data_IF_856900215282
#
_entry.id   IF_856900215282
#
_cell.length_a   1.000
_cell.length_b   1.000
_cell.length_c   1.000
_cell.angle_alpha   90.00
_cell.angle_beta   90.00
_cell.angle_gamma   90.00
#
_symmetry.space_group_name_H-M   'P 1'
#
loop_
_entity.id
_entity.type
_entity.pdbx_description
1 polymer ?
#
# COMPACT_ATOMS: atom_id res chain seq x y z
N UNK A 1 -9.57 6.94 -16.06
CA UNK A 1 -8.02 6.86 -15.35
C UNK A 1 -7.87 5.16 -16.33
N UNK A 2 -6.28 4.64 -16.23
CA UNK A 2 -6.25 2.95 -16.44
C UNK A 2 -6.62 2.45 -15.07
N UNK A 3 -7.06 1.27 -15.02
CA UNK A 3 -7.21 0.53 -14.23
C UNK A 3 -7.25 -0.89 -15.01
N UNK A 4 -6.95 -1.42 -14.29
CA UNK A 4 -6.57 -3.39 -14.53
C UNK A 4 -8.18 -4.14 -15.11
N UNK A 5 -9.03 -3.07 -14.90
CA UNK A 5 -10.26 -3.56 -14.69
C UNK A 5 -11.26 -2.48 -16.40
N UNK A 6 -10.35 -1.57 -17.10
CA UNK A 6 -10.83 -1.09 -18.05
C UNK A 6 -10.95 -1.73 -19.54
N UNK A 7 -10.94 -3.02 -19.02
CA UNK A 7 -11.88 -3.83 -20.21
C UNK A 7 -13.05 -4.83 -20.25
N UNK A 8 -13.64 -4.50 -18.68
CA UNK A 8 -14.66 -5.69 -17.90
C UNK A 8 -15.84 -5.33 -17.67
N UNK A 9 -16.63 -5.85 -18.04
CA UNK A 9 -18.32 -5.44 -17.31
C UNK A 9 -17.71 -5.64 -15.91
N UNK A 10 -18.13 -4.77 -14.84
CA UNK A 10 -17.75 -4.77 -13.15
C UNK A 10 -19.35 -5.17 -12.71
N UNK A 11 -18.92 -5.97 -11.49
CA UNK A 11 -20.07 -6.40 -10.85
C UNK A 11 -21.73 -5.51 -10.60
N UNK A 12 -22.49 -5.16 -11.20
CA UNK A 12 -23.76 -4.41 -10.67
C UNK A 12 -24.63 -4.39 -9.84
N UNK A 13 -24.41 -5.85 -8.86
CA UNK A 13 -25.27 -5.71 -8.09
C UNK A 13 -24.87 -6.49 -6.63
N UNK A 14 -24.84 -6.15 -5.37
CA UNK A 14 -24.90 -6.65 -4.13
C UNK A 14 -25.28 -8.01 -3.57
N UNK A 15 -24.74 -8.28 -3.40
CA UNK A 15 -25.28 -9.98 -2.40
C UNK A 15 -24.85 -9.62 -1.26
N UNK A 16 -25.65 -9.50 -0.19
CA UNK A 16 -25.24 -9.20 1.08
C UNK A 16 -24.75 -10.82 1.48
N UNK A 17 -23.01 -10.95 2.16
CA UNK A 17 -22.81 -12.17 2.52
C UNK A 17 -23.44 -12.86 3.96
N UNK A 18 -23.43 -14.28 3.73
CA UNK A 18 -23.70 -14.91 4.83
C UNK A 18 -22.12 -14.65 5.92
N UNK A 19 -22.73 -14.76 7.32
CA UNK A 19 -21.37 -15.11 7.95
C UNK A 19 -20.37 -16.18 7.81
N UNK A 20 -21.43 -17.23 7.30
CA UNK A 20 -20.28 -18.43 7.26
C UNK A 20 -19.42 -18.38 5.86
N UNK A 21 -20.06 -17.40 5.02
CA UNK A 21 -19.23 -16.98 3.73
C UNK A 21 -17.98 -16.41 3.97
N UNK A 22 -18.49 -15.15 4.43
CA UNK A 22 -17.22 -14.09 5.09
C UNK A 22 -16.46 -14.89 5.96
N UNK A 23 -16.67 -16.20 6.63
CA UNK A 23 -15.42 -16.88 7.29
C UNK A 23 -14.50 -17.62 6.63
N UNK A 24 -15.45 -18.09 5.36
CA UNK A 24 -14.82 -19.13 4.33
C UNK A 24 -13.65 -18.40 3.48
N UNK A 25 -14.51 -17.00 3.41
CA UNK A 25 -13.42 -15.92 2.33
C UNK A 25 -12.07 -15.40 3.21
N UNK A 26 -12.55 -15.15 4.67
CA UNK A 26 -11.58 -14.64 5.25
C UNK A 26 -10.16 -15.60 5.60
N UNK A 27 -10.41 -16.75 5.88
CA UNK A 27 -9.73 -18.03 5.60
C UNK A 27 -8.61 -18.46 4.52
N UNK A 28 -9.25 -18.27 3.52
CA UNK A 28 -9.09 -18.23 1.78
C UNK A 28 -8.14 -17.16 1.74
N UNK A 29 -8.55 -16.03 2.33
CA UNK A 29 -7.44 -14.56 1.92
C UNK A 29 -6.51 -14.45 3.19
N UNK A 30 -6.21 -15.95 4.26
CA UNK A 30 -5.51 -16.05 4.91
C UNK A 30 -5.12 -14.88 5.94
N UNK A 31 -6.64 -14.69 6.13
CA UNK A 31 -6.49 -13.84 7.47
C UNK A 31 -6.70 -14.76 8.93
N UNK A 32 -5.57 -14.25 10.11
CA UNK A 32 -5.54 -15.09 11.04
C UNK A 32 -6.63 -15.26 12.09
N UNK A 33 -6.29 -16.32 12.92
CA UNK A 33 -7.82 -17.24 13.34
C UNK A 33 -8.57 -16.13 14.09
N UNK A 34 -7.48 -15.76 14.92
CA UNK A 34 -8.21 -14.05 16.18
C UNK A 34 -9.18 -13.16 15.44
N UNK A 35 -8.53 -12.93 14.45
CA UNK A 35 -9.74 -11.88 13.53
C UNK A 35 -10.83 -13.07 13.25
N UNK A 36 -10.83 -14.10 12.44
CA UNK A 36 -12.11 -14.21 11.98
C UNK A 36 -12.51 -15.19 13.08
N UNK A 37 -12.44 -15.17 14.53
CA UNK A 37 -13.22 -15.42 15.42
C UNK A 37 -13.96 -14.12 16.28
N UNK A 38 -13.65 -12.97 15.07
CA UNK A 38 -14.33 -11.70 15.93
C UNK A 38 -15.55 -11.72 14.72
N UNK A 39 -15.11 -12.16 13.76
CA UNK A 39 -16.25 -11.97 12.67
C UNK A 39 -17.73 -11.96 13.01
N UNK A 40 -18.43 -12.56 13.85
CA UNK A 40 -19.41 -13.13 14.16
C UNK A 40 -20.12 -11.87 15.01
N UNK A 41 -19.23 -11.22 16.02
CA UNK A 41 -18.86 -10.10 16.54
C UNK A 41 -19.55 -9.02 15.83
N UNK A 42 -18.62 -8.66 14.70
CA UNK A 42 -18.66 -7.60 13.79
C UNK A 42 -19.43 -7.90 12.39
N UNK A 43 -20.05 -9.02 12.24
CA UNK A 43 -21.04 -8.69 11.71
C UNK A 43 -22.64 -8.83 12.30
N UNK A 44 -22.57 -8.91 13.44
CA UNK A 44 -23.85 -8.62 13.92
C UNK A 44 -24.37 -7.37 14.00
N UNK A 45 -23.49 -6.23 13.40
CA UNK A 45 -23.42 -4.74 14.07
C UNK A 45 -24.15 -4.17 12.99
N UNK A 46 -24.97 -2.98 13.38
CA UNK A 46 -26.10 -2.25 13.01
C UNK A 46 -25.18 -1.49 11.02
N UNK A 47 -25.09 -2.21 10.30
CA UNK A 47 -24.52 -1.80 9.45
C UNK A 47 -26.17 -1.61 8.35
N UNK A 48 -25.94 -0.66 7.78
CA UNK A 48 -26.63 -0.13 6.47
C UNK A 48 -26.15 -0.81 5.32
N UNK A 49 -26.43 -2.08 5.11
CA UNK A 49 -26.21 -2.63 4.00
C UNK A 49 -26.17 -2.30 2.66
N UNK A 50 -27.64 -1.91 2.46
CA UNK A 50 -28.17 -1.26 1.42
C UNK A 50 -27.12 -0.36 0.44
N UNK A 51 -26.93 0.51 1.81
CA UNK A 51 -25.72 1.67 1.14
C UNK A 51 -24.65 1.32 1.13
N UNK A 52 -23.98 0.40 2.28
CA UNK A 52 -22.52 -0.10 1.83
C UNK A 52 -22.16 -1.01 0.61
N UNK A 53 -23.66 -2.20 0.53
CA UNK A 53 -23.57 -2.84 -0.76
C UNK A 53 -23.15 -1.77 -2.03
N UNK A 54 -24.18 -0.63 -2.19
CA UNK A 54 -23.71 0.26 -3.23
C UNK A 54 -21.90 0.23 -2.81
N UNK A 55 -21.62 1.35 -2.00
CA UNK A 55 -20.77 1.97 -1.67
C UNK A 55 -18.82 0.47 -2.04
N UNK A 56 -19.63 -0.60 -2.10
CA UNK A 56 -18.61 -1.56 -2.06
C UNK A 56 -18.75 -2.02 -3.66
N UNK A 57 -19.48 -2.16 -4.58
CA UNK A 57 -19.21 -2.09 -5.78
C UNK A 57 -19.20 -0.61 -6.36
N UNK A 58 -19.03 0.72 -5.94
CA UNK A 58 -18.63 1.55 -6.61
C UNK A 58 -16.94 1.43 -5.91
N UNK A 59 -16.68 1.05 -5.12
CA UNK A 59 -14.86 0.46 -4.97
C UNK A 59 -14.37 -0.04 -6.37
N UNK A 60 -14.79 -0.63 -7.03
CA UNK A 60 -14.17 -1.56 -8.34
C UNK A 60 -13.96 -0.08 -9.46
N UNK A 61 -14.78 0.99 -8.94
CA UNK A 61 -14.95 2.12 -10.29
C UNK A 61 -13.63 2.70 -9.78
N UNK A 62 -12.38 2.97 -10.61
CA UNK A 62 -11.22 3.81 -10.29
C UNK A 62 -11.81 5.41 -9.89
N UNK A 63 -12.56 6.39 -10.61
CA UNK A 63 -13.01 7.63 -10.61
C UNK A 63 -14.19 7.61 -9.18
N UNK A 64 -15.22 6.57 -8.25
CA UNK A 64 -15.57 6.66 -7.53
C UNK A 64 -14.88 5.99 -6.40
N UNK A 65 -13.82 5.09 -6.24
CA UNK A 65 -13.50 4.60 -5.20
C UNK A 65 -12.67 4.61 -4.06
N UNK A 66 -12.26 6.43 -3.93
CA UNK A 66 -11.90 7.10 -3.14
C UNK A 66 -13.49 7.46 -2.10
N UNK A 67 -14.21 8.64 -2.85
CA UNK A 67 -15.09 8.66 -2.73
C UNK A 67 -16.53 7.68 -1.63
N UNK A 68 -16.40 6.43 -2.14
CA UNK A 68 -16.69 4.91 -2.07
C UNK A 68 -15.94 4.93 -0.68
N UNK A 69 -14.90 4.77 -0.32
CA UNK A 69 -13.87 4.47 1.04
C UNK A 69 -13.80 5.48 1.95
N UNK A 70 -14.06 6.65 2.09
CA UNK A 70 -14.70 8.05 2.87
C UNK A 70 -15.54 7.83 3.14
N UNK A 71 -16.86 7.84 2.32
CA UNK A 71 -18.34 7.17 3.00
C UNK A 71 -17.85 6.08 3.47
N UNK A 72 -17.92 4.79 3.72
CA UNK A 72 -17.38 3.29 3.91
C UNK A 72 -17.23 4.18 5.45
N UNK A 73 -16.28 4.62 6.14
CA UNK A 73 -15.86 5.23 6.28
C UNK A 73 -16.39 5.82 7.58
N UNK A 74 -17.19 6.44 6.97
CA UNK A 74 -17.86 7.28 7.75
C UNK A 74 -19.32 6.68 8.12
N UNK A 75 -19.70 5.95 7.05
CA UNK A 75 -20.71 4.68 7.81
C UNK A 75 -20.71 4.38 8.69
N UNK A 76 -19.47 3.31 8.91
CA UNK A 76 -18.90 2.41 10.01
C UNK A 76 -18.88 3.15 11.53
N UNK A 77 -18.44 4.34 11.18
CA UNK A 77 -17.94 5.05 12.83
C UNK A 77 -18.51 5.05 13.94
N UNK A 78 -17.80 4.88 14.78
CA UNK A 78 -18.29 4.34 15.92
C UNK A 78 -19.22 2.94 15.99
N UNK A 79 -19.83 2.87 15.35
CA UNK A 79 -20.23 0.98 15.11
C UNK A 79 -19.37 0.11 16.12
N UNK A 80 -17.98 0.34 15.72
CA UNK A 80 -16.65 -0.37 16.17
C UNK A 80 -15.65 0.14 16.89
N UNK A 81 -14.88 -0.14 17.75
CA UNK A 81 -13.69 1.00 18.04
C UNK A 81 -12.42 0.83 16.56
N UNK A 82 -11.96 1.37 16.30
CA UNK A 82 -10.48 1.21 15.73
C UNK A 82 -10.23 0.61 14.19
N UNK A 83 -12.05 1.04 13.91
CA UNK A 83 -12.08 0.84 12.51
C UNK A 83 -12.45 -0.40 12.31
N UNK A 84 -13.04 -1.39 13.38
CA UNK A 84 -13.03 -2.55 12.96
C UNK A 84 -14.42 -3.08 12.40
N UNK A 85 -15.23 -2.43 12.47
CA UNK A 85 -16.51 -2.79 11.33
C UNK A 85 -16.49 -2.11 10.29
N UNK A 86 -15.38 -1.82 9.70
CA UNK A 86 -14.93 -1.78 8.40
C UNK A 86 -14.15 -3.14 8.15
N UNK A 87 -14.04 -4.13 9.09
CA UNK A 87 -13.40 -5.56 8.14
C UNK A 87 -14.30 -6.68 7.54
N UNK A 88 -15.65 -6.53 7.74
CA UNK A 88 -16.63 -7.16 7.10
C UNK A 88 -16.99 -6.68 5.80
N UNK A 89 -16.89 -5.53 5.68
CA UNK A 89 -17.12 -4.53 4.53
C UNK A 89 -15.60 -4.59 3.29
N UNK A 90 -14.77 -4.64 3.90
CA UNK A 90 -13.52 -4.50 3.25
C UNK A 90 -13.73 -6.63 2.43
N UNK A 91 -14.07 -7.31 3.22
CA UNK A 91 -13.33 -8.49 3.24
C UNK A 91 -14.75 -8.88 1.82
N UNK A 92 -15.81 -8.15 2.05
CA UNK A 92 -17.20 -8.11 1.21
C UNK A 92 -16.62 -7.91 -0.35
N UNK A 93 -15.75 -6.63 0.18
CA UNK A 93 -15.19 -5.86 -1.39
C UNK A 93 -14.10 -6.86 -2.07
N UNK A 94 -13.24 -7.73 -1.46
CA UNK A 94 -12.14 -8.25 -1.95
C UNK A 94 -12.85 -9.35 -2.46
N UNK A 95 -14.27 -10.15 -2.11
CA UNK A 95 -14.68 -11.05 -2.99
C UNK A 95 -15.53 -10.76 -4.38
N UNK A 96 -15.55 -9.33 -4.44
CA UNK A 96 -16.20 -8.52 -5.78
C UNK A 96 -14.87 -8.30 -6.40
N UNK A 97 -13.66 -7.95 -5.67
CA UNK A 97 -12.51 -7.81 -6.25
C UNK A 97 -11.54 -9.05 -7.00
N UNK A 98 -12.16 -10.55 -5.87
CA UNK A 98 -11.88 -11.71 -6.60
C UNK A 98 -12.42 -11.96 -8.45
N UNK A 99 -13.69 -11.75 -8.27
CA UNK A 99 -14.23 -12.02 -9.75
C UNK A 99 -14.04 -11.20 -10.58
N UNK A 100 -13.61 -9.94 -9.95
CA UNK A 100 -12.80 -8.78 -11.14
C UNK A 100 -11.58 -9.56 -11.63
N UNK A 101 -10.61 -10.03 -11.05
CA UNK A 101 -9.17 -11.00 -11.18
C UNK A 101 -9.36 -11.64 -11.93
N UNK A 102 -10.44 -12.73 -11.55
CA UNK A 102 -11.08 -13.84 -12.58
C UNK A 102 -11.39 -13.45 -14.11
N UNK A 103 -11.92 -11.94 -13.93
CA UNK A 103 -12.77 -11.69 -15.18
C UNK A 103 -11.36 -11.31 -16.41
N UNK A 104 -10.37 -10.59 -15.38
CA UNK A 104 -9.15 -10.19 -16.52
C UNK A 104 -8.20 -10.57 -16.97
N UNK A 105 -8.60 -12.02 -16.27
CA UNK A 105 -7.53 -13.38 -16.37
C UNK A 105 -6.15 -13.07 -15.77
N UNK A 106 -6.46 -12.42 -14.66
CA UNK A 106 -4.88 -12.21 -13.53
C UNK A 106 -4.63 -13.46 -12.95
N UNK A 107 -2.84 -13.62 -13.25
CA UNK A 107 -1.97 -14.47 -13.20
C UNK A 107 -2.54 -14.68 -11.73
N UNK A 108 -2.92 -16.30 -10.86
CA UNK A 108 -3.02 -16.53 -10.10
C UNK A 108 -1.96 -16.28 -8.65
N UNK A 109 -0.73 -16.33 -8.76
CA UNK A 109 -0.05 -15.49 -7.98
C UNK A 109 -0.07 -13.84 -7.75
N UNK A 110 -0.46 -13.07 -8.71
CA UNK A 110 -1.03 -12.03 -8.26
C UNK A 110 -2.01 -11.28 -8.08
N UNK A 111 -2.92 -12.32 -8.37
CA UNK A 111 -4.22 -12.34 -7.37
C UNK A 111 -4.64 -12.75 -6.38
N UNK A 112 -3.49 -13.45 -5.80
CA UNK A 112 -3.31 -13.85 -4.63
C UNK A 112 -3.02 -13.12 -3.51
N UNK A 113 -1.92 -12.82 -3.77
CA UNK A 113 -1.11 -11.43 -3.40
C UNK A 113 -1.97 -10.20 -3.09
N UNK A 114 -2.72 -9.84 -3.96
CA UNK A 114 -3.48 -8.96 -4.05
C UNK A 114 -4.43 -9.11 -2.69
N UNK A 115 -5.28 -10.52 -2.89
CA UNK A 115 -6.73 -10.35 -1.66
C UNK A 115 -5.58 -10.78 -0.84
N UNK A 116 -4.43 -11.19 -0.36
CA UNK A 116 -3.79 -11.30 0.95
C UNK A 116 -3.52 -10.37 1.46
N UNK A 117 -3.56 -9.20 1.00
CA UNK A 117 -3.05 -7.83 0.99
C UNK A 117 -3.62 -7.32 2.32
N UNK A 118 -4.62 -7.61 2.67
CA UNK A 118 -5.55 -7.03 3.54
C UNK A 118 -5.37 -7.71 5.05
N UNK A 119 -5.16 -9.27 4.82
CA UNK A 119 -4.74 -9.33 5.75
C UNK A 119 -3.75 -8.71 6.57
N UNK A 120 -2.09 -8.45 5.68
CA UNK A 120 -1.10 -7.72 5.94
C UNK A 120 -1.44 -6.43 6.33
N UNK A 121 -2.59 -5.46 6.49
CA UNK A 121 -3.18 -4.20 7.04
C UNK A 121 -3.41 -4.74 8.04
N UNK A 122 -4.01 -5.84 8.10
CA UNK A 122 -4.66 -5.87 9.67
C UNK A 122 -3.42 -6.34 10.81
N UNK A 123 -2.46 -6.76 10.20
CA UNK A 123 -1.02 -7.46 11.01
C UNK A 123 -0.38 -6.06 11.04
N UNK A 124 -0.17 -5.39 10.29
CA UNK A 124 0.24 -4.02 10.42
C UNK A 124 -0.40 -3.18 11.18
N UNK A 125 -1.98 -3.11 11.16
CA UNK A 125 -2.45 -1.86 12.57
C UNK A 125 -2.20 -2.67 13.78
N UNK A 126 -2.00 -4.07 14.42
CA UNK A 126 -1.64 -4.71 15.41
C UNK A 126 -0.61 -4.24 15.71
N UNK A 127 0.77 -4.39 14.89
CA UNK A 127 1.81 -3.87 15.49
C UNK A 127 1.69 -2.46 15.43
N UNK A 128 1.23 -1.72 15.13
CA UNK A 128 1.68 -0.52 14.86
C UNK A 128 0.29 0.22 16.47
N UNK A 129 -0.39 -0.56 16.97
CA UNK A 129 -1.32 -0.03 17.60
C UNK A 129 -1.57 -0.89 19.52
N UNK A 130 -0.93 -1.95 19.22
CA UNK A 130 -0.96 -3.50 19.68
C UNK A 130 -2.69 -3.63 20.05
N UNK A 131 -3.58 -3.58 19.14
CA UNK A 131 -4.92 -4.29 18.89
C UNK A 131 -5.53 -4.29 17.83
N UNK A 132 -6.48 -5.26 17.68
CA UNK A 132 -6.77 -5.29 16.48
C UNK A 132 -8.01 -4.51 15.65
N UNK A 133 -7.70 -3.91 14.56
CA UNK A 133 -8.76 -3.13 14.02
C UNK A 133 -7.61 -2.50 12.22
N UNK A 134 -8.58 -1.43 12.06
CA UNK A 134 -8.20 -1.06 10.48
C UNK A 134 -8.30 0.16 9.99
N UNK A 135 -7.28 0.62 9.78
CA UNK A 135 -7.50 2.35 9.44
C UNK A 135 -7.14 2.71 7.87
N UNK A 136 -6.92 1.93 6.72
CA UNK A 136 -6.13 2.10 5.77
C UNK A 136 -7.33 1.72 4.75
N UNK A 137 -8.53 2.12 5.17
CA UNK A 137 -9.74 2.06 3.65
C UNK A 137 -9.28 2.49 2.54
N UNK A 138 -9.03 3.91 2.42
CA UNK A 138 -8.84 4.51 1.32
C UNK A 138 -6.93 4.26 0.83
N UNK A 139 -6.57 3.47 1.20
CA UNK A 139 -5.46 2.82 0.69
C UNK A 139 -5.95 1.55 0.10
N UNK A 140 -6.59 0.66 0.91
CA UNK A 140 -7.07 -0.62 0.43
C UNK A 140 -8.39 -0.28 -1.09
N UNK A 141 -8.78 1.00 -1.12
CA UNK A 141 -9.51 0.69 -2.36
C UNK A 141 -8.80 1.06 -3.28
N UNK A 142 -7.57 1.33 -3.63
CA UNK A 142 -6.84 1.20 -4.55
C UNK A 142 -6.77 0.18 -5.17
N UNK A 143 -6.17 -1.15 -4.38
CA UNK A 143 -6.36 -2.53 -5.00
C UNK A 143 -7.97 -2.81 -5.39
N UNK A 144 -8.63 -2.70 -4.65
CA UNK A 144 -10.37 -2.84 -5.55
C UNK A 144 -10.52 -2.23 -6.31
N UNK A 145 -10.28 -1.01 -6.53
CA UNK A 145 -10.20 -0.30 -8.33
C UNK A 145 -9.51 -0.69 -9.25
N UNK A 146 -8.42 -1.69 -9.22
CA UNK A 146 -7.74 -2.79 -9.75
C UNK A 146 -6.63 -1.26 -10.31
N UNK A 147 -6.39 -0.39 -9.54
CA UNK A 147 -5.01 0.76 -9.38
C UNK A 147 -4.04 0.21 -8.81
N UNK A 148 -3.63 -0.43 -8.12
CA UNK A 148 -2.34 -1.21 -7.46
C UNK A 148 -2.52 -2.44 -7.49
N UNK A 149 -0.94 -2.75 -8.42
CA UNK A 149 -0.68 -4.37 -8.65
C UNK A 149 0.26 -4.35 -8.12
N UNK A 150 0.64 -5.84 -7.54
CA UNK A 150 1.50 -6.56 -6.78
C UNK A 150 2.47 -7.14 -8.12
N UNK A 151 3.87 -6.97 -8.35
CA UNK A 151 4.37 -7.79 -9.87
C UNK A 151 5.60 -7.98 -8.79
N UNK A 152 5.76 -9.62 -8.71
CA UNK A 152 6.81 -9.58 -7.63
C UNK A 152 7.11 -8.73 -6.01
N UNK A 153 8.22 -8.53 -5.95
CA UNK A 153 8.52 -7.66 -4.42
C UNK A 153 7.93 -6.19 -4.38
N UNK A 154 7.63 -5.53 -5.16
CA UNK A 154 7.12 -4.19 -5.53
C UNK A 154 5.64 -4.36 -5.84
N UNK A 155 5.01 -2.95 -5.17
CA UNK A 155 3.22 -2.78 -6.11
C UNK A 155 3.63 -1.46 -7.00
N UNK A 156 2.77 -1.60 -8.01
CA UNK A 156 2.63 -0.69 -8.59
C UNK A 156 1.31 0.17 -9.07
N UNK A 157 1.45 1.31 -8.84
CA UNK A 157 0.44 2.47 -9.03
C UNK A 157 0.40 3.57 -10.68
N UNK A 158 -0.25 3.12 -11.61
CA UNK A 158 -0.57 4.43 -12.68
C UNK A 158 -0.68 5.80 -11.39
N UNK A 159 0.03 6.68 -11.95
CA UNK A 159 -0.29 7.72 -11.18
C UNK A 159 0.39 9.28 -12.29
N UNK A 160 -0.69 10.27 -12.29
CA UNK A 160 -0.65 11.21 -13.06
C UNK A 160 0.53 12.20 -12.27
N UNK A 161 1.36 12.53 -12.94
CA UNK A 161 2.84 13.77 -12.54
C UNK A 161 2.08 14.88 -12.25
N UNK A 162 2.11 15.33 -10.62
CA UNK A 162 1.84 16.21 -10.26
C UNK A 162 2.17 17.53 -10.87
N UNK A 163 1.87 18.87 -11.12
CA UNK A 163 2.54 20.16 -11.46
C UNK A 163 3.76 20.61 -10.66
N UNK A 164 3.70 20.34 -9.88
CA UNK A 164 4.90 20.67 -8.52
C UNK A 164 6.22 19.69 -8.85
N UNK A 165 6.13 18.61 -9.40
CA UNK A 165 7.34 17.43 -10.00
C UNK A 165 7.42 17.67 -11.06
N UNK A 166 6.46 17.90 -12.01
CA UNK A 166 6.66 18.19 -13.55
C UNK A 166 7.58 19.67 -14.10
N UNK A 167 7.71 20.18 -13.03
CA UNK A 167 8.76 21.62 -12.86
C UNK A 167 10.08 21.78 -12.88
N UNK A 168 10.38 19.88 -11.74
CA UNK A 168 11.51 19.53 -11.62
C UNK A 168 12.99 19.22 -13.13
N UNK A 169 13.59 19.53 -12.45
CA UNK A 169 15.04 19.28 -13.87
C UNK A 169 14.76 17.81 -13.94
N UNK A 170 14.43 16.80 -13.36
CA UNK A 170 14.33 15.50 -13.46
C UNK A 170 13.23 14.89 -14.30
N UNK A 171 12.34 15.83 -14.23
CA UNK A 171 11.09 15.78 -15.11
C UNK A 171 11.01 16.42 -15.97
N UNK A 172 12.00 16.95 -16.74
CA UNK A 172 12.05 18.01 -17.73
C UNK A 172 10.91 17.15 -19.01
N UNK A 173 11.60 16.28 -19.33
CA UNK A 173 10.83 15.41 -20.15
C UNK A 173 9.37 15.10 -20.70
N UNK A 174 8.76 15.30 -19.31
CA UNK A 174 7.40 15.22 -18.80
C UNK A 174 6.49 15.89 -18.48
N UNK A 175 4.99 15.91 -18.64
CA UNK A 175 4.22 16.96 -18.56
C UNK A 175 3.18 17.08 -17.18
N UNK A 176 2.64 17.90 -16.67
CA UNK A 176 1.62 17.75 -15.63
C UNK A 176 0.62 16.88 -16.33
N UNK A 177 -0.46 15.79 -15.60
CA UNK A 177 -0.73 15.05 -16.19
C UNK A 177 -0.40 13.87 -16.87
N UNK A 178 0.63 13.65 -17.18
CA UNK A 178 1.41 12.54 -17.58
C UNK A 178 1.19 11.05 -16.79
N UNK A 179 0.51 9.69 -17.65
CA UNK A 179 0.64 8.91 -16.39
C UNK A 179 1.86 8.31 -16.65
N UNK A 180 2.78 7.91 -15.08
CA UNK A 180 3.60 7.50 -14.78
C UNK A 180 3.38 6.15 -14.07
N UNK A 181 4.07 5.31 -13.60
CA UNK A 181 3.87 4.28 -12.86
C UNK A 181 4.57 4.45 -11.46
N UNK A 182 4.12 4.59 -10.44
CA UNK A 182 4.27 4.46 -9.18
C UNK A 182 4.74 3.78 -8.27
N UNK A 183 6.02 3.05 -8.17
CA UNK A 183 6.40 2.09 -7.09
C UNK A 183 5.85 2.05 -5.36
N UNK A 184 5.39 1.45 -4.66
CA UNK A 184 5.53 1.36 -3.63
C UNK A 184 6.03 0.16 -3.01
N UNK A 185 6.62 0.35 -1.74
CA UNK A 185 7.51 -0.79 -1.22
C UNK A 185 7.05 -1.23 -0.28
N UNK A 186 6.16 -2.61 -0.29
CA UNK A 186 5.23 -3.09 1.09
C UNK A 186 6.54 -3.40 1.97
N UNK A 187 6.63 -3.67 3.57
CA UNK A 187 7.38 -4.25 4.13
C UNK A 187 7.42 -5.79 4.01
N UNK A 188 7.31 -6.44 3.66
CA UNK A 188 8.07 -7.63 3.07
C UNK A 188 8.72 -7.94 1.88
N UNK A 189 9.00 -6.38 1.26
CA UNK A 189 9.88 -6.43 -0.18
C UNK A 189 11.30 -6.84 0.36
N UNK A 190 11.69 -7.75 -0.43
CA UNK A 190 13.43 -8.22 -0.46
C UNK A 190 13.81 -7.23 -1.59
N UNK A 191 14.80 -6.38 -0.88
CA UNK A 191 16.12 -5.30 -1.20
C UNK A 191 17.12 -6.20 -2.54
N UNK A 192 16.89 -7.18 -2.10
CA UNK A 192 18.08 -8.00 -3.54
C UNK A 192 17.97 -7.43 -4.79
N UNK A 193 19.19 -7.68 -5.53
CA UNK A 193 19.05 -7.13 -6.96
C UNK A 193 18.13 -8.31 -7.50
N UNK A 194 18.02 -9.57 -7.56
CA UNK A 194 17.33 -10.61 -8.13
C UNK A 194 15.82 -10.18 -8.00
N UNK A 195 15.32 -10.02 -7.06
CA UNK A 195 14.21 -9.45 -6.61
C UNK A 195 13.68 -8.23 -7.17
N UNK A 196 14.30 -7.21 -7.26
CA UNK A 196 13.94 -5.81 -7.40
C UNK A 196 14.15 -5.88 -8.84
N UNK A 197 14.99 -6.60 -9.73
CA UNK A 197 15.22 -6.20 -11.16
C UNK A 197 14.05 -7.44 -11.66
N UNK A 198 13.89 -8.89 -11.14
CA UNK A 198 12.55 -9.59 -11.96
C UNK A 198 11.20 -8.50 -11.59
N UNK A 199 10.82 -7.78 -10.13
CA UNK A 199 9.75 -6.83 -10.19
C UNK A 199 9.71 -5.94 -11.43
N UNK A 200 10.98 -5.02 -11.49
CA UNK A 200 10.79 -4.12 -12.71
C UNK A 200 11.10 -4.83 -14.10
N UNK A 201 11.14 -5.75 -14.41
CA UNK A 201 10.82 -6.35 -15.62
C UNK A 201 9.24 -7.05 -15.84
N UNK A 202 9.28 -7.43 -14.68
CA UNK A 202 7.57 -7.66 -14.73
C UNK A 202 6.97 -6.71 -15.08
N UNK A 203 6.89 -5.26 -14.52
CA UNK A 203 6.26 -4.06 -14.54
C UNK A 203 6.31 -3.51 -16.47
N UNK A 204 7.49 -3.63 -16.50
CA UNK A 204 7.83 -3.51 -17.98
C UNK A 204 7.03 -4.24 -19.21
N UNK A 205 7.04 -5.57 -18.74
CA UNK A 205 5.90 -6.68 -19.81
C UNK A 205 4.33 -6.08 -19.52
N UNK A 206 4.16 -6.13 -17.79
CA UNK A 206 2.88 -6.22 -17.91
C UNK A 206 1.95 -5.30 -17.63
N UNK A 207 1.92 -3.78 -17.89
CA UNK A 207 1.37 -2.87 -18.27
C UNK A 207 1.16 -2.83 -19.99
N UNK A 208 2.21 -2.25 -20.57
CA UNK A 208 2.56 -2.23 -22.00
C UNK A 208 1.43 -3.90 -22.56
N UNK A 209 1.40 -4.85 -22.36
CA UNK A 209 0.74 -6.28 -22.67
C UNK A 209 -1.36 -5.67 -22.26
N UNK A 210 -1.07 -4.72 -21.35
CA UNK A 210 -2.36 -3.88 -20.95
C UNK A 210 -2.96 -2.70 -21.29
N UNK A 211 -2.22 -2.30 -22.62
CA UNK A 211 -2.53 -0.87 -23.43
C UNK A 211 -2.12 0.08 -22.52
N UNK A 212 -1.11 -0.04 -21.53
CA UNK A 212 -0.67 0.85 -20.48
C UNK A 212 1.10 1.18 -20.81
N UNK A 213 1.39 2.10 -22.14
CA UNK A 213 2.65 2.66 -21.77
C UNK A 213 2.85 4.09 -21.12
N UNK A 214 4.01 4.06 -20.09
CA UNK A 214 4.07 4.72 -19.38
C UNK A 214 5.49 5.53 -20.08
N UNK A 215 5.52 6.72 -19.79
CA UNK A 215 7.12 7.85 -19.82
C UNK A 215 8.23 7.51 -18.51
N UNK A 216 7.28 7.08 -17.59
CA UNK A 216 8.84 7.11 -16.53
C UNK A 216 7.96 6.11 -15.19
N UNK A 217 9.08 5.94 -14.95
CA UNK A 217 8.47 4.75 -13.03
C UNK A 217 9.03 5.61 -11.87
N UNK A 218 8.10 5.69 -11.35
CA UNK A 218 8.85 6.88 -10.11
C UNK A 218 8.42 5.92 -8.78
N UNK A 219 8.82 6.31 -7.48
CA UNK A 219 9.22 6.35 -6.08
C UNK A 219 9.22 7.64 -5.28
N UNK A 220 8.56 7.63 -4.42
CA UNK A 220 8.77 8.54 -2.77
C UNK A 220 9.06 7.35 -1.71
N UNK A 221 10.37 7.58 -1.32
CA UNK A 221 10.57 6.37 -0.11
C UNK A 221 11.67 6.88 0.60
N UNK A 222 11.89 6.91 2.09
CA UNK A 222 12.93 6.99 2.85
C UNK A 222 14.62 6.58 2.43
N UNK A 223 13.80 5.51 1.56
CA UNK A 223 15.00 4.58 1.43
C UNK A 223 15.84 5.39 0.32
N UNK A 224 15.37 6.06 -0.37
CA UNK A 224 16.00 7.27 -1.73
C UNK A 224 16.98 7.77 -0.83
N UNK A 225 16.66 8.42 0.31
CA UNK A 225 17.51 9.69 1.50
C UNK A 225 18.96 9.57 1.29
N UNK A 226 19.93 10.62 0.10
CA UNK A 226 21.39 10.28 0.40
C UNK A 226 21.72 9.97 1.65
N UNK A 227 21.14 10.83 2.18
CA UNK A 227 22.01 10.49 4.05
C UNK A 227 22.42 9.67 4.86
N UNK A 228 21.68 8.64 4.10
CA UNK A 228 21.46 7.83 4.56
C UNK A 228 23.27 6.82 4.25
N UNK A 229 23.38 7.80 2.82
CA UNK A 229 25.28 7.29 2.54
C UNK A 229 26.03 7.50 4.03
N UNK A 230 26.05 7.48 4.92
CA UNK A 230 26.41 8.62 6.21
C UNK A 230 26.73 7.13 7.32
N UNK A 231 26.24 6.08 7.09
CA UNK A 231 26.60 5.20 8.17
C UNK A 231 26.20 4.05 6.99
N UNK A 232 25.22 4.02 6.19
CA UNK A 232 25.70 2.64 5.13
C UNK A 232 26.68 2.59 4.31
N UNK A 233 27.03 1.07 4.29
CA UNK A 233 27.76 0.25 3.37
C UNK A 233 27.34 0.74 2.11
N UNK A 234 28.38 0.70 1.29
CA UNK A 234 28.15 0.50 0.18
C UNK A 234 27.45 -0.66 -0.80
N UNK A 235 27.67 -1.92 0.16
CA UNK A 235 26.88 -3.00 -0.22
C UNK A 235 25.95 -3.02 0.38
N UNK A 236 25.14 -2.22 1.44
CA UNK A 236 23.73 -2.16 1.55
C UNK A 236 22.72 -2.29 0.40
N UNK A 237 21.75 -3.33 0.70
CA UNK A 237 20.67 -3.27 -0.06
C UNK A 237 19.79 -2.14 -0.55
N UNK A 238 19.77 -1.17 0.77
CA UNK A 238 18.71 -0.12 0.69
C UNK A 238 19.84 0.98 -0.22
N UNK A 239 20.92 1.26 -0.38
CA UNK A 239 21.86 1.93 -1.04
C UNK A 239 22.31 1.39 -2.59
N UNK A 240 21.76 -0.27 -2.61
CA UNK A 240 21.75 -0.48 -4.07
C UNK A 240 20.76 -0.31 -4.93
N UNK A 241 19.12 -0.64 -4.06
CA UNK A 241 17.86 -0.08 -4.31
C UNK A 241 17.91 1.71 -5.04
N UNK A 242 18.22 1.94 -3.91
CA UNK A 242 18.77 4.09 -4.22
C UNK A 242 19.24 4.21 -5.40
N UNK A 243 20.43 3.59 -5.95
CA UNK A 243 21.29 3.84 -6.76
C UNK A 243 20.27 3.69 -8.36
N UNK A 244 19.45 2.97 -8.17
CA UNK A 244 18.51 2.67 -9.54
C UNK A 244 17.49 3.72 -9.90
N UNK A 245 17.39 5.00 -9.02
CA UNK A 245 16.66 6.12 -9.19
C UNK A 245 17.96 7.20 -9.05
N UNK A 246 17.71 8.20 -10.14
CA UNK A 246 18.24 9.84 -10.23
C UNK A 246 16.97 10.81 -9.25
N UNK A 247 17.71 11.27 -8.41
CA UNK A 247 17.08 11.80 -7.06
C UNK A 247 16.64 13.22 -7.57
N UNK A 248 15.01 13.20 -7.28
CA UNK A 248 14.61 14.52 -8.24
C UNK A 248 14.31 15.71 -6.96
N UNK A 249 13.75 15.38 -5.82
CA UNK A 249 13.61 15.82 -4.31
C UNK A 249 13.87 15.47 -2.97
N UNK A 250 14.18 16.11 -2.35
CA UNK A 250 14.24 15.43 -0.86
C UNK A 250 13.77 16.23 0.02
N UNK A 251 12.78 15.90 0.88
CA UNK A 251 12.14 16.72 1.56
C UNK A 251 12.69 15.93 3.36
N UNK A 252 12.48 17.27 4.07
CA UNK A 252 12.96 16.36 5.71
C UNK A 252 12.05 15.81 6.24
N UNK A 253 12.04 14.55 6.90
CA UNK A 253 10.82 14.42 7.97
C UNK A 253 10.88 14.38 9.32
N UNK A 254 9.51 14.52 9.96
CA UNK A 254 10.04 13.93 11.78
C UNK A 254 10.66 12.77 12.24
N UNK A 255 11.29 12.61 12.77
CA UNK A 255 12.17 11.44 13.04
C UNK A 255 11.08 10.32 13.42
N UNK A 256 10.17 10.32 14.16
CA UNK A 256 8.47 10.15 14.66
C UNK A 256 8.08 9.21 13.34
N UNK A 257 8.28 9.59 12.24
CA UNK A 257 8.27 8.82 11.05
C UNK A 257 9.72 7.32 10.92
N UNK A 258 10.60 7.59 11.07
CA UNK A 258 11.63 6.48 11.19
C UNK A 258 11.06 5.94 12.60
N UNK A 259 10.70 6.19 13.39
CA UNK A 259 10.52 5.39 14.48
C UNK A 259 10.03 4.46 14.30
N UNK A 260 8.72 4.63 13.47
CA UNK A 260 7.58 3.21 13.21
C UNK A 260 8.28 2.94 11.91
N UNK A 261 8.62 3.11 10.62
CA UNK A 261 9.17 2.40 9.89
C UNK A 261 10.44 1.82 10.02
N UNK A 262 10.94 2.10 10.71
CA UNK A 262 12.72 1.37 11.12
C UNK A 262 12.82 0.74 12.08
N UNK A 263 12.31 1.41 13.44
CA UNK A 263 12.54 0.84 14.83
C UNK A 263 11.09 0.26 15.34
N UNK A 264 10.13 -0.26 14.22
CA UNK A 264 8.58 -0.65 15.11
C UNK A 264 7.96 0.10 15.94
N UNK A 265 8.46 1.12 16.59
CA UNK A 265 7.66 1.63 17.48
C UNK A 265 6.09 2.31 17.56
N UNK A 266 5.03 2.34 18.30
CA UNK A 266 3.95 3.25 17.83
C UNK A 266 3.77 4.54 17.42
N UNK A 267 3.04 4.81 16.69
CA UNK A 267 2.85 6.11 15.76
C UNK A 267 3.55 7.51 16.87
N UNK A 268 2.45 6.98 17.99
CA UNK A 268 2.65 8.00 18.79
C UNK A 268 3.76 7.55 20.14
N UNK A 269 4.61 7.29 19.77
CA UNK A 269 5.72 6.82 20.70
C UNK A 269 6.13 8.01 21.85
N UNK A 270 6.18 8.18 22.75
CA UNK A 270 6.47 9.20 23.71
C UNK A 270 8.16 9.07 23.97
N UNK A 271 8.81 7.82 23.90
CA UNK A 271 9.72 7.41 24.12
C UNK A 271 10.93 8.00 23.45
N UNK A 272 12.19 8.48 24.40
CA UNK A 272 13.01 9.70 24.25
C UNK A 272 13.74 8.81 23.13
N UNK A 273 14.48 9.66 22.04
CA UNK A 273 15.80 8.72 21.16
C UNK A 273 16.45 8.13 21.91
N UNK A 274 17.16 8.43 22.90
CA UNK A 274 18.02 7.32 23.85
C UNK A 274 17.47 5.75 24.06
N UNK A 275 15.93 5.77 23.85
CA UNK A 275 15.53 4.45 24.79
C UNK A 275 15.19 3.69 23.10
N UNK A 276 15.03 4.85 22.23
CA UNK A 276 15.25 3.25 20.46
C UNK A 276 15.68 2.13 20.59
N UNK A 277 15.19 1.21 20.16
CA UNK A 277 16.31 0.21 19.63
C UNK A 277 17.54 -0.22 19.12
N UNK A 278 18.13 -0.51 19.20
CA UNK A 278 19.79 -0.67 17.91
C UNK A 278 20.15 -1.59 18.05
N UNK A 279 19.26 -2.48 17.89
CA UNK A 279 20.05 -4.15 17.47
C UNK A 279 20.43 -4.24 16.07
N UNK A 280 20.00 -3.74 14.91
CA UNK A 280 19.98 -3.40 13.89
C UNK A 280 21.51 -2.48 13.71
N UNK A 281 22.27 -2.53 12.00
CA UNK A 281 23.13 -2.15 11.97
C UNK A 281 22.05 -0.67 11.20
N UNK A 282 21.18 -0.92 10.74
CA UNK A 282 20.59 0.40 10.31
C UNK A 282 19.81 1.21 11.58
N UNK A 283 19.64 1.13 12.42
CA UNK A 283 19.13 1.26 13.55
C UNK A 283 20.15 1.98 14.26
N UNK A 284 21.74 1.33 14.47
CA UNK A 284 21.95 2.05 15.09
C UNK A 284 22.63 2.99 14.59
N UNK A 285 23.08 3.41 13.05
CA UNK A 285 23.55 3.88 12.43
C UNK A 285 22.45 5.24 12.46
N UNK A 286 21.37 5.31 12.53
CA UNK A 286 20.01 6.56 12.42
C UNK A 286 19.89 6.92 13.65
N UNK A 287 19.98 5.93 14.63
CA UNK A 287 20.27 6.31 16.45
C UNK A 287 21.44 7.57 16.09
N UNK A 288 22.83 7.03 16.18
CA UNK A 288 24.14 7.94 15.88
C UNK A 288 23.59 9.21 15.62
N UNK A 289 23.03 8.80 13.67
CA UNK A 289 22.90 10.35 13.15
C UNK A 289 22.15 11.05 13.85
N UNK A 290 21.31 10.94 14.59
CA UNK A 290 20.17 11.87 14.91
C UNK A 290 20.36 12.29 16.11
N UNK A 291 21.45 11.80 16.78
CA UNK A 291 21.98 11.99 18.46
C UNK A 291 23.00 12.97 18.01
N UNK A 292 24.02 13.02 17.33
CA UNK A 292 24.60 13.98 16.04
C UNK A 292 24.08 15.00 15.58
N UNK A 293 22.39 15.45 16.23
CA UNK A 293 21.65 16.69 15.17
C UNK A 293 21.20 16.23 14.05
N UNK A 294 21.51 15.43 13.37
CA UNK A 294 21.15 15.23 11.52
C UNK A 294 19.77 15.14 11.67
N UNK A 295 19.73 15.12 10.11
CA UNK A 295 18.25 15.12 9.87
C UNK A 295 18.19 14.29 8.88
N UNK A 296 16.87 13.06 8.83
CA UNK A 296 16.91 11.80 7.86
C UNK A 296 15.05 12.79 6.84
N UNK A 297 15.05 12.28 5.64
CA UNK A 297 14.01 12.72 5.08
C UNK A 297 13.49 11.64 4.20
N UNK A 298 12.23 11.75 3.02
CA UNK A 298 12.13 10.82 1.92
C UNK A 298 12.74 11.93 0.67
N UNK A 299 12.98 11.31 -0.17
CA UNK A 299 13.21 11.61 -1.54
C UNK A 299 12.60 10.81 -2.66
N UNK A 300 12.08 12.10 -3.76
CA UNK A 300 11.25 11.55 -5.01
C UNK A 300 12.26 10.97 -5.68
N UNK A 301 12.34 9.93 -6.76
CA UNK A 301 13.52 9.17 -7.72
C UNK A 301 12.75 9.07 -8.83
N UNK A 302 13.29 9.24 -10.21
CA UNK A 302 12.77 8.80 -11.43
C UNK A 302 13.87 7.51 -11.74
N UNK A 303 13.39 5.92 -12.25
CA UNK A 303 14.02 5.25 -12.21
C UNK A 303 14.78 5.22 -13.69
N UNK A 304 15.97 4.67 -13.21
CA UNK A 304 17.24 5.30 -14.50
C UNK A 304 16.81 4.41 -15.87
#
# INVERSE_FOLDING_TARGET
>A
MWTLFSGIELPSEFVLPSLAELEAWAKRFGLREDIIAKLPEWYGLPHDWDILGDLVLRLLRIEDSRAAAEEIIAQTAGLAPDGQAQIPVALAALHYLEICYERVGLEEQVASDGLRRFGKLLENYLLRHKKIGFDRFVWFSKFTSGRLVRLGTLFYEPWALPAELAVRPGFAHLREGDICLFIHIPEDAKLDDEHIDASLQWQAEFFPARGLEVPAVVTRTWLLDPRLGHFLSLDSRLRRFARRFDIVQIEDIPQTEYGFWVFKLPENTELPLEEWPTETSLQRGIHEYFLAGGMLGSATGILR
#
